data_IF_502735855506
#
_entry.id   IF_502735855506
#
_cell.length_a   1.000
_cell.length_b   1.000
_cell.length_c   1.000
_cell.angle_alpha   90.00
_cell.angle_beta   90.00
_cell.angle_gamma   90.00
#
_symmetry.space_group_name_H-M   'P 1'
#
loop_
_entity.id
_entity.type
_entity.pdbx_description
1 polymer ?
#
# COMPACT_ATOMS: atom_id res chain seq x y z
N UNK A 1 -9.40 4.35 -7.56
CA UNK A 1 -10.37 3.84 -9.09
C UNK A 1 -9.38 4.09 -10.75
N UNK A 2 -9.09 5.08 -10.11
CA UNK A 2 -8.40 5.48 -12.14
C UNK A 2 -6.99 5.11 -12.41
N UNK A 3 -6.12 4.77 -11.45
CA UNK A 3 -4.97 4.54 -11.24
C UNK A 3 -4.72 2.77 -11.99
N UNK A 4 -5.46 2.56 -11.08
CA UNK A 4 -5.38 0.76 -11.42
C UNK A 4 -5.91 0.39 -13.18
N UNK A 5 -6.83 1.24 -13.50
CA UNK A 5 -6.98 0.67 -14.80
C UNK A 5 -6.24 1.62 -15.57
N UNK A 6 -5.04 2.27 -15.96
CA UNK A 6 -4.19 2.44 -16.02
C UNK A 6 -2.93 1.72 -15.92
N UNK A 7 -2.67 0.88 -14.76
CA UNK A 7 -1.66 0.11 -14.58
C UNK A 7 -2.00 -1.40 -15.25
N UNK A 8 -3.15 -1.56 -15.65
CA UNK A 8 -3.79 -2.79 -16.06
C UNK A 8 -3.32 -2.15 -17.46
N UNK A 9 -3.95 -1.20 -18.00
CA UNK A 9 -3.69 -0.99 -19.53
C UNK A 9 -2.29 -0.76 -20.06
N UNK A 10 -1.47 -0.65 -19.08
CA UNK A 10 0.73 -0.63 -19.39
C UNK A 10 0.65 -1.87 -19.29
N UNK A 11 0.36 -2.83 -18.60
CA UNK A 11 0.54 -4.27 -18.42
C UNK A 11 -0.32 -4.92 -19.84
N UNK A 12 -1.47 -5.18 -19.92
CA UNK A 12 -1.93 -5.10 -21.44
C UNK A 12 -1.72 -5.07 -22.59
N UNK A 13 -0.81 -3.77 -22.93
CA UNK A 13 -0.50 -2.97 -24.05
C UNK A 13 1.21 -3.37 -24.42
N UNK A 14 1.80 -3.50 -23.29
CA UNK A 14 3.27 -3.30 -23.39
C UNK A 14 3.95 -4.33 -22.50
N UNK A 15 3.50 -5.09 -21.89
CA UNK A 15 4.01 -6.25 -20.80
C UNK A 15 4.38 -7.41 -22.01
N UNK A 16 6.04 -8.10 -21.67
CA UNK A 16 6.20 -8.98 -22.21
C UNK A 16 5.43 -10.23 -22.16
N UNK A 17 5.60 -11.12 -23.19
CA UNK A 17 4.89 -12.66 -22.67
C UNK A 17 6.33 -13.41 -21.93
N UNK A 18 5.42 -12.79 -20.61
CA UNK A 18 6.45 -14.18 -19.76
C UNK A 18 5.74 -14.49 -19.01
N UNK A 19 6.09 -15.78 -17.92
CA UNK A 19 5.66 -16.78 -17.02
C UNK A 19 5.00 -15.92 -15.59
N UNK A 20 5.60 -15.24 -15.16
CA UNK A 20 5.62 -13.95 -13.95
C UNK A 20 5.34 -12.42 -14.52
N UNK A 21 3.96 -12.65 -15.21
CA UNK A 21 3.27 -11.13 -15.36
C UNK A 21 2.88 -10.58 -14.61
N UNK A 22 3.03 -9.63 -14.41
CA UNK A 22 2.55 -8.27 -13.14
C UNK A 22 1.13 -8.25 -13.56
N UNK A 23 0.51 -8.66 -14.55
CA UNK A 23 -0.86 -8.82 -14.39
C UNK A 23 -1.50 -10.06 -15.85
N UNK A 24 -1.58 -11.41 -14.36
CA UNK A 24 -1.96 -12.58 -15.72
C UNK A 24 -3.10 -12.49 -16.73
N UNK A 25 -2.69 -13.24 -17.57
CA UNK A 25 -4.25 -13.35 -18.67
C UNK A 25 -5.19 -14.42 -18.68
N UNK A 26 -4.61 -15.53 -17.59
CA UNK A 26 -5.89 -16.42 -17.32
C UNK A 26 -6.28 -16.01 -16.66
N UNK A 27 -8.42 -16.42 -16.84
CA UNK A 27 -9.50 -15.67 -15.88
C UNK A 27 -9.08 -15.58 -14.18
N UNK A 28 -8.48 -16.82 -13.75
CA UNK A 28 -8.40 -17.32 -12.45
C UNK A 28 -7.35 -16.56 -11.78
N UNK A 29 -5.89 -16.21 -12.05
CA UNK A 29 -4.66 -15.69 -11.90
C UNK A 29 -5.14 -14.24 -12.21
N UNK A 30 -5.85 -13.64 -13.20
CA UNK A 30 -6.20 -12.53 -13.14
C UNK A 30 -7.42 -11.61 -12.31
N UNK A 31 -8.27 -12.97 -11.85
CA UNK A 31 -9.33 -12.89 -10.86
C UNK A 31 -8.46 -12.19 -9.66
N UNK A 32 -8.04 -12.87 -8.89
CA UNK A 32 -6.96 -12.87 -8.00
C UNK A 32 -6.35 -11.30 -8.03
N UNK A 33 -6.10 -10.98 -8.79
CA UNK A 33 -5.22 -9.50 -8.83
C UNK A 33 -6.07 -8.59 -9.04
N UNK A 34 -7.16 -8.61 -10.17
CA UNK A 34 -7.93 -7.81 -9.59
C UNK A 34 -8.59 -7.31 -8.45
N UNK A 35 -9.19 -8.60 -7.46
CA UNK A 35 -9.57 -8.69 -6.73
C UNK A 35 -8.99 -7.74 -5.31
N UNK A 36 -7.14 -7.84 -5.51
CA UNK A 36 -6.24 -7.32 -4.40
C UNK A 36 -6.12 -5.89 -4.86
N UNK A 37 -6.79 -5.49 -6.05
CA UNK A 37 -6.60 -4.60 -6.57
C UNK A 37 -7.62 -3.47 -5.73
N UNK A 38 -9.03 -4.33 -5.98
CA UNK A 38 -10.04 -3.52 -5.32
C UNK A 38 -9.70 -3.59 -3.55
N UNK A 39 -9.74 -4.49 -3.54
CA UNK A 39 -8.98 -4.87 -1.88
C UNK A 39 -8.01 -3.13 -1.49
N UNK A 40 -7.32 -3.00 -2.22
CA UNK A 40 -6.32 -1.56 -1.90
C UNK A 40 -7.21 -0.63 -1.66
N UNK A 41 -7.93 -0.65 -2.25
CA UNK A 41 -8.54 1.00 -2.35
C UNK A 41 -9.46 1.29 -1.17
N UNK A 42 -9.54 0.00 -0.56
CA UNK A 42 -10.37 -0.14 0.99
C UNK A 42 -9.19 0.21 2.00
N UNK A 43 -8.24 -0.25 1.47
CA UNK A 43 -6.60 -0.15 2.65
C UNK A 43 -6.31 1.16 2.45
N UNK A 44 -6.61 2.04 1.10
CA UNK A 44 -6.45 3.19 0.66
C UNK A 44 -7.05 4.30 2.18
N UNK A 45 -8.85 3.78 1.69
CA UNK A 45 -10.01 4.22 2.69
C UNK A 45 -9.84 4.39 4.41
N UNK A 46 -9.43 3.24 4.93
CA UNK A 46 -9.13 3.09 6.00
C UNK A 46 -7.52 3.59 6.85
N UNK A 47 -6.70 3.44 5.53
CA UNK A 47 -5.47 3.99 6.28
C UNK A 47 -5.66 6.03 5.97
N UNK A 48 -6.26 6.24 4.90
CA UNK A 48 -6.39 7.76 4.71
C UNK A 48 -7.48 8.28 6.07
N UNK A 49 -8.26 7.51 6.56
CA UNK A 49 -9.42 7.68 7.79
C UNK A 49 -8.47 7.91 9.16
N UNK A 50 -7.74 7.05 9.32
CA UNK A 50 -7.33 6.91 10.54
C UNK A 50 -6.01 8.25 10.66
N UNK A 51 -5.29 8.12 9.34
CA UNK A 51 -4.10 9.36 9.29
C UNK A 51 -5.00 10.81 8.92
N UNK A 52 -5.94 10.80 8.93
CA UNK A 52 -6.98 12.25 8.54
C UNK A 52 -6.65 13.05 8.01
N UNK A 53 -5.77 12.51 6.84
CA UNK A 53 -4.62 13.35 5.68
C UNK A 53 -5.34 14.67 4.72
N UNK A 54 -6.60 14.83 4.79
CA UNK A 54 -6.96 16.48 4.37
C UNK A 54 -7.01 16.47 5.74
N UNK A 55 -7.37 16.83 6.68
CA UNK A 55 -7.15 17.46 7.92
C UNK A 55 -5.83 17.54 8.21
N UNK A 56 -5.04 17.01 8.23
CA UNK A 56 -3.71 17.21 8.82
C UNK A 56 -2.96 17.95 7.99
N UNK A 57 -3.04 17.87 6.39
CA UNK A 57 -1.85 18.49 5.61
C UNK A 57 -2.69 19.87 5.06
N UNK A 58 -4.12 19.66 4.78
CA UNK A 58 -4.99 21.08 4.61
C UNK A 58 -5.49 21.75 5.70
N UNK A 59 -5.66 21.52 7.08
CA UNK A 59 -6.04 21.92 8.27
C UNK A 59 -5.62 22.10 9.58
N UNK A 60 -6.09 22.14 10.46
CA UNK A 60 -5.58 21.90 11.78
C UNK A 60 -6.11 20.72 12.50
N UNK A 61 -6.06 20.03 12.26
CA UNK A 61 -6.42 18.15 11.97
C UNK A 61 -5.42 17.23 12.41
N UNK A 62 -5.51 16.31 13.60
CA UNK A 62 -4.71 15.44 14.04
C UNK A 62 -4.76 13.74 13.43
N UNK A 63 -4.00 12.99 13.77
CA UNK A 63 -4.44 11.61 13.67
C UNK A 63 -6.25 11.40 14.30
N UNK A 64 -6.68 9.99 13.63
CA UNK A 64 -8.27 9.67 13.84
C UNK A 64 -7.23 8.32 14.81
N UNK A 65 -7.56 8.33 16.21
CA UNK A 65 -7.34 6.95 16.94
C UNK A 65 -8.54 6.01 16.71
N UNK A 66 -9.30 6.86 16.65
CA UNK A 66 -10.92 5.82 16.63
C UNK A 66 -10.96 4.88 15.66
N UNK A 67 -10.47 5.52 14.24
CA UNK A 67 -9.74 4.61 12.91
C UNK A 67 -8.54 4.05 12.83
N UNK A 68 -7.81 4.05 13.92
CA UNK A 68 -6.56 2.65 14.14
C UNK A 68 -6.86 1.52 14.01
N UNK A 69 -8.03 0.51 14.46
CA UNK A 69 -8.34 -0.57 14.83
C UNK A 69 -8.78 -1.29 13.29
N UNK A 70 -9.77 -0.17 12.89
CA UNK A 70 -9.94 -0.63 11.46
C UNK A 70 -8.88 -0.13 10.35
N UNK A 71 -8.07 0.08 10.48
CA UNK A 71 -6.79 0.20 9.70
C UNK A 71 -5.82 -1.17 10.13
N UNK A 72 -5.89 -1.56 11.10
CA UNK A 72 -5.05 -2.94 11.86
C UNK A 72 -5.50 -3.53 11.45
N UNK A 73 -7.14 -4.01 11.35
CA UNK A 73 -8.01 -5.31 10.42
C UNK A 73 -7.69 -5.20 9.11
N UNK A 74 -7.16 -3.93 8.45
CA UNK A 74 -7.14 -4.59 6.98
C UNK A 74 -5.90 -5.08 7.16
N UNK A 75 -4.71 -4.72 7.89
CA UNK A 75 -3.40 -5.22 7.56
C UNK A 75 -3.25 -7.06 7.94
N UNK A 76 -4.52 -7.00 8.95
CA UNK A 76 -4.48 -8.33 9.22
C UNK A 76 -5.48 -9.62 7.86
N UNK A 77 -6.09 -8.91 7.32
CA UNK A 77 -6.50 -8.94 5.69
C UNK A 77 -5.33 -8.91 4.73
N UNK A 78 -4.36 -8.62 4.78
CA UNK A 78 -3.02 -8.58 3.84
C UNK A 78 -2.38 -9.87 4.57
N UNK A 79 -1.80 -9.67 5.84
CA UNK A 79 -1.28 -10.75 6.57
C UNK A 79 -1.90 -12.33 5.67
N UNK A 80 -3.17 -12.37 5.81
CA UNK A 80 -4.34 -13.63 5.53
C UNK A 80 -4.22 -14.02 4.06
N UNK A 81 -3.99 -13.23 3.38
CA UNK A 81 -3.52 -12.95 2.01
C UNK A 81 -2.51 -13.27 1.27
N UNK A 82 -1.43 -13.29 2.00
CA UNK A 82 -0.20 -13.91 2.06
C UNK A 82 -0.22 -14.90 2.47
N UNK A 83 -0.89 -15.41 3.32
CA UNK A 83 -1.10 -17.23 3.91
C UNK A 83 0.74 -17.85 3.79
N UNK A 84 0.44 -18.97 2.76
CA UNK A 84 2.47 -19.22 2.93
C UNK A 84 2.79 -18.85 1.06
N UNK A 85 2.26 -17.89 1.02
CA UNK A 85 2.98 -17.05 -0.36
C UNK A 85 3.96 -16.07 -0.28
N UNK A 86 5.01 -16.10 -1.01
CA UNK A 86 5.78 -14.59 -0.79
C UNK A 86 5.01 -13.40 -1.23
N UNK A 87 4.27 -13.49 -2.58
CA UNK A 87 3.65 -12.28 -2.84
C UNK A 87 1.42 -12.38 -2.57
N UNK A 88 1.06 -11.39 -3.10
CA UNK A 88 0.05 -11.55 -2.45
C UNK A 88 -1.04 -12.44 -3.63
N UNK A 89 -1.31 -12.06 -4.62
CA UNK A 89 -1.66 -13.08 -6.03
C UNK A 89 -1.16 -13.96 -6.35
N UNK A 90 0.22 -14.07 -6.33
CA UNK A 90 1.01 -15.18 -7.35
C UNK A 90 2.52 -15.44 -6.14
N UNK A 91 3.19 -16.82 -7.23
CA UNK A 91 4.69 -16.88 -6.28
C UNK A 91 5.44 -15.74 -7.01
N UNK A 92 5.02 -14.83 -7.94
CA UNK A 92 6.09 -13.57 -8.23
C UNK A 92 4.84 -12.35 -8.30
N UNK A 93 6.03 -10.82 -8.29
CA UNK A 93 4.92 -9.96 -7.86
C UNK A 93 4.23 -9.57 -8.95
N UNK A 94 3.18 -9.02 -8.51
CA UNK A 94 2.20 -8.51 -9.51
C UNK A 94 1.77 -7.05 -9.45
N UNK A 95 0.48 -6.62 -9.81
CA UNK A 95 0.34 -4.92 -9.69
C UNK A 95 -0.57 -4.70 -8.37
N UNK A 96 -0.91 -5.93 -7.42
CA UNK A 96 -1.51 -5.83 -6.10
C UNK A 96 -0.73 -6.04 -5.32
N UNK A 97 0.63 -5.87 -5.63
CA UNK A 97 1.75 -6.03 -4.45
C UNK A 97 2.49 -4.73 -4.60
N UNK A 98 1.70 -3.71 -5.92
CA UNK A 98 2.62 -2.45 -5.78
C UNK A 98 1.57 -1.93 -5.30
N UNK A 99 -0.25 -2.05 -5.46
CA UNK A 99 -1.10 -1.07 -4.82
C UNK A 99 -1.48 -1.58 -3.56
N UNK A 100 -1.28 -2.35 -3.17
CA UNK A 100 -0.93 -2.58 -1.48
C UNK A 100 -0.08 -1.81 -0.73
N UNK A 101 1.27 -2.11 -1.09
CA UNK A 101 2.66 -1.87 -0.67
C UNK A 101 2.28 -0.51 -0.53
N UNK A 102 2.19 0.36 -1.49
CA UNK A 102 2.06 2.01 -1.88
C UNK A 102 2.08 2.28 -0.33
N UNK A 103 0.05 1.97 -0.21
CA UNK A 103 -0.03 2.28 1.18
C UNK A 103 0.29 2.24 2.46
N UNK A 104 0.82 0.83 2.79
CA UNK A 104 1.68 0.63 4.14
C UNK A 104 2.86 1.33 4.41
N UNK A 105 3.77 1.60 2.75
CA UNK A 105 4.54 2.70 2.99
C UNK A 105 4.49 3.95 3.02
N UNK A 106 3.57 4.70 2.55
CA UNK A 106 3.06 6.02 3.17
C UNK A 106 3.29 5.87 4.58
N UNK A 107 2.14 5.00 5.23
CA UNK A 107 1.87 5.25 6.81
C UNK A 107 3.12 4.66 7.36
N UNK A 108 3.98 3.99 7.24
CA UNK A 108 5.11 3.77 7.30
C UNK A 108 5.88 5.05 7.67
N UNK A 109 6.25 6.08 6.70
CA UNK A 109 6.77 6.84 6.13
C UNK A 109 6.23 8.39 7.19
N UNK A 110 4.83 8.09 7.66
CA UNK A 110 4.26 9.11 8.13
C UNK A 110 3.97 9.52 9.63
N UNK A 111 3.59 7.89 10.15
CA UNK A 111 3.50 7.38 11.49
C UNK A 111 4.14 6.75 11.97
N UNK A 112 5.19 5.98 11.39
CA UNK A 112 5.45 5.11 11.59
C UNK A 112 4.43 3.10 11.51
N UNK A 113 4.80 2.09 11.40
CA UNK A 113 3.75 1.37 11.54
C UNK A 113 4.22 0.16 12.54
N UNK A 114 3.61 -0.42 13.51
CA UNK A 114 3.32 -1.66 13.97
C UNK A 114 3.25 -2.32 13.42
N UNK A 115 4.06 -2.81 12.52
CA UNK A 115 4.16 -4.55 12.33
C UNK A 115 4.46 -5.51 12.99
N UNK A 116 5.06 -5.53 13.81
CA UNK A 116 5.33 -6.52 14.81
C UNK A 116 4.63 -7.68 14.67
N UNK A 117 3.21 -7.61 14.92
CA UNK A 117 2.05 -8.80 14.70
C UNK A 117 1.46 -9.32 13.23
N UNK A 118 2.56 -8.60 12.83
CA UNK A 118 2.38 -9.29 11.15
C UNK A 118 3.65 -9.45 10.72
N UNK A 119 4.04 -10.72 10.84
CA UNK A 119 5.69 -10.99 10.38
C UNK A 119 5.53 -11.20 8.97
N UNK A 120 4.33 -11.84 8.32
CA UNK A 120 4.66 -12.47 6.75
C UNK A 120 4.17 -10.56 5.92
N UNK A 121 3.39 -9.94 7.06
CA UNK A 121 3.84 -8.40 6.18
C UNK A 121 4.65 -7.63 6.15
N UNK A 122 5.00 -7.95 6.86
CA UNK A 122 6.76 -7.33 7.24
C UNK A 122 7.86 -8.09 6.17
N UNK A 123 8.09 -9.73 6.12
CA UNK A 123 8.59 -9.84 5.02
C UNK A 123 8.59 -9.59 3.51
N UNK A 124 7.04 -9.61 3.74
CA UNK A 124 6.58 -8.85 2.36
C UNK A 124 6.67 -8.19 1.51
N UNK A 125 6.62 -6.69 2.66
CA UNK A 125 7.45 -5.28 2.28
C UNK A 125 8.80 -5.39 2.14
N UNK A 126 10.19 -6.17 2.95
CA UNK A 126 11.20 -6.36 2.83
C UNK A 126 11.57 -6.51 2.06
N UNK A 127 10.80 -8.04 0.86
CA UNK A 127 11.22 -8.19 -0.44
C UNK A 127 10.41 -7.48 -1.57
N UNK A 128 9.21 -6.52 -1.77
CA UNK A 128 9.19 -5.24 -2.15
C UNK A 128 9.83 -4.52 -2.13
N UNK A 129 10.48 -4.02 -0.82
CA UNK A 129 12.13 -2.92 -0.87
C UNK A 129 13.13 -3.14 -1.68
N UNK A 130 13.23 -4.47 -1.41
CA UNK A 130 14.16 -4.95 -2.54
C UNK A 130 14.31 -5.59 -3.81
N UNK A 131 13.46 -4.81 -4.39
CA UNK A 131 12.89 -4.78 -5.97
C UNK A 131 14.06 -3.63 -6.53
N UNK A 132 14.68 -4.67 -7.99
CA UNK A 132 16.07 -3.48 -8.25
C UNK A 132 15.26 -1.82 -8.59
N UNK A 133 14.20 -2.07 -8.58
CA UNK A 133 13.48 -0.56 -8.82
C UNK A 133 12.71 0.12 -7.99
N UNK A 134 12.65 -0.29 -6.93
CA UNK A 134 11.72 -0.19 -6.07
C UNK A 134 12.46 1.50 -5.67
N UNK A 135 13.74 1.62 -5.16
CA UNK A 135 14.48 3.29 -4.65
C UNK A 135 14.19 3.78 -5.65
N UNK A 136 14.34 3.66 -6.84
CA UNK A 136 14.39 5.12 -8.31
C UNK A 136 12.97 5.20 -8.29
N UNK A 137 11.61 4.32 -8.03
CA UNK A 137 10.29 4.45 -8.15
C UNK A 137 9.69 5.29 -7.05
N UNK A 138 9.59 4.64 -5.28
CA UNK A 138 9.54 4.86 -4.61
C UNK A 138 9.75 5.74 -3.13
N UNK A 139 11.24 5.76 -3.17
CA UNK A 139 11.96 6.84 -1.85
C UNK A 139 11.46 8.13 -2.28
N UNK A 140 11.67 8.86 -2.93
CA UNK A 140 11.56 10.08 -3.09
C UNK A 140 9.82 10.34 -2.66
N UNK A 141 8.90 9.76 -3.13
CA UNK A 141 7.42 10.21 -3.20
C UNK A 141 7.25 9.77 -2.02
N UNK A 142 7.57 8.43 -1.40
CA UNK A 142 7.63 8.66 -0.22
C UNK A 142 8.30 9.29 0.82
N UNK A 143 8.94 9.47 1.00
CA UNK A 143 9.66 10.67 1.94
C UNK A 143 9.03 11.92 1.80
N UNK A 144 8.91 12.55 0.48
CA UNK A 144 7.88 13.57 0.90
C UNK A 144 6.89 13.35 1.25
N UNK A 145 6.07 12.33 1.05
CA UNK A 145 5.06 12.62 1.60
C UNK A 145 5.19 12.27 3.36
N UNK A 146 5.50 11.34 3.70
CA UNK A 146 6.45 11.32 5.15
C UNK A 146 6.65 12.41 5.79
N UNK A 147 7.55 13.50 5.17
CA UNK A 147 7.87 15.09 5.61
C UNK A 147 7.10 15.86 5.82
N UNK A 148 5.99 15.88 4.75
CA UNK A 148 5.17 16.59 4.65
C UNK A 148 3.57 16.36 5.77
N UNK A 149 3.47 15.19 6.06
CA UNK A 149 2.23 14.99 6.73
C UNK A 149 2.87 14.76 8.04
N UNK A 150 4.22 14.46 8.43
CA UNK A 150 4.44 15.03 9.96
C UNK A 150 5.20 16.53 10.42
N UNK A 151 5.37 17.03 9.56
CA UNK A 151 5.61 18.29 9.43
C UNK A 151 4.31 19.39 10.05
N UNK A 152 3.26 18.71 9.25
CA UNK A 152 1.76 19.41 9.50
C UNK A 152 1.09 18.61 10.93
N UNK A 153 1.55 17.83 11.27
CA UNK A 153 0.84 16.93 12.17
C UNK A 153 1.61 17.31 13.59
N UNK A 154 2.84 17.85 13.63
CA UNK A 154 3.28 18.65 14.75
C UNK A 154 2.87 19.71 14.84
N UNK A 155 3.12 20.39 13.88
CA UNK A 155 2.11 22.12 13.61
C UNK A 155 0.96 22.09 14.44
N UNK A 156 0.06 20.77 14.30
CA UNK A 156 -1.79 21.04 14.06
C UNK A 156 -1.42 20.98 15.99
N UNK A 157 -0.85 19.93 16.34
CA UNK A 157 -0.51 19.11 17.52
C UNK A 157 -0.26 20.46 18.85
N UNK A 158 0.41 21.32 18.24
CA UNK A 158 0.92 22.12 18.92
C UNK A 158 0.55 23.36 19.46
N UNK A 159 -0.54 23.27 18.33
CA UNK A 159 -2.31 24.49 18.40
C UNK A 159 -3.27 24.35 19.51
N UNK A 160 -3.09 22.72 19.59
CA UNK A 160 -4.33 22.22 20.64
C UNK A 160 -3.79 22.53 21.96
#
# INVERSE_FOLDING_TARGET
MRKAAIACYLCNKYEKATKDKLYPTEPQARGNVDQLLYVSENIVDAASSYMNISGVIFGNGVTNEAKRDDFMKKIGLIENFLGDKDYLAAHHVTLADFFVSTVLLNVESALGLPLVDFPKVLAWLDRIKALPYFSKTHDEGVAMFGQLYKGNLAKNQAKK
#
